data_IF_723707114485
#
_entry.id   IF_723707114485
#
_cell.length_a   1.000
_cell.length_b   1.000
_cell.length_c   1.000
_cell.angle_alpha   90.00
_cell.angle_beta   90.00
_cell.angle_gamma   90.00
#
_symmetry.space_group_name_H-M   'P 1'
#
loop_
_entity.id
_entity.type
_entity.pdbx_description
1 polymer ?
#
# COMPACT_ATOMS: atom_id res chain seq x y z
N UNK A 1 21.78 52.63 31.94
CA UNK A 1 22.13 51.61 30.88
C UNK A 1 22.47 50.35 30.70
N UNK A 2 23.08 50.27 31.82
CA UNK A 2 23.01 48.89 32.33
C UNK A 2 21.84 47.53 31.97
N UNK A 3 20.72 48.22 32.19
CA UNK A 3 19.48 47.60 32.00
C UNK A 3 19.13 47.61 30.36
N UNK A 4 19.18 48.58 29.74
CA UNK A 4 18.75 48.72 28.40
C UNK A 4 19.55 47.87 27.79
N UNK A 5 21.52 47.69 27.76
CA UNK A 5 21.93 46.73 27.26
C UNK A 5 21.57 45.21 27.63
N UNK A 6 21.14 45.31 29.06
CA UNK A 6 20.43 43.28 29.08
C UNK A 6 19.67 42.67 28.38
N UNK A 7 18.69 44.26 28.29
CA UNK A 7 17.46 43.50 27.44
C UNK A 7 17.67 43.45 26.08
N UNK A 8 18.44 44.27 25.29
CA UNK A 8 19.11 44.47 23.97
C UNK A 8 19.35 42.73 23.92
N UNK A 9 20.52 42.72 24.77
CA UNK A 9 21.53 41.32 24.49
C UNK A 9 20.35 40.34 24.52
N UNK A 10 18.95 40.19 25.63
CA UNK A 10 18.42 39.10 25.55
C UNK A 10 17.40 38.99 24.23
N UNK A 11 17.00 39.89 23.83
CA UNK A 11 15.88 39.93 22.63
C UNK A 11 17.50 39.36 21.50
N UNK A 12 18.48 40.33 21.18
CA UNK A 12 19.52 39.48 20.46
C UNK A 12 19.50 38.16 20.61
N UNK A 13 19.41 37.43 21.16
CA UNK A 13 19.52 35.91 21.72
C UNK A 13 18.44 34.90 21.25
N UNK A 14 17.41 35.72 21.18
CA UNK A 14 15.93 35.16 20.96
C UNK A 14 15.91 35.09 19.50
N UNK A 15 16.86 35.71 18.67
CA UNK A 15 16.34 35.77 17.39
C UNK A 15 17.79 34.52 16.34
N UNK A 16 18.21 33.77 17.34
CA UNK A 16 19.04 32.99 16.96
C UNK A 16 18.51 31.62 16.88
N UNK A 17 16.91 31.57 18.10
CA UNK A 17 16.29 29.66 18.08
C UNK A 17 14.91 29.76 16.97
N UNK A 18 15.51 30.27 15.95
CA UNK A 18 14.42 29.75 14.39
C UNK A 18 15.10 28.72 13.75
N UNK A 19 14.45 27.53 14.51
CA UNK A 19 14.29 25.78 14.06
C UNK A 19 13.78 25.86 12.80
N UNK A 20 13.71 25.45 11.41
CA UNK A 20 12.99 25.20 10.67
C UNK A 20 12.72 23.86 10.74
N UNK A 21 11.42 23.54 11.21
CA UNK A 21 10.69 21.68 10.88
C UNK A 21 10.52 22.10 9.61
N UNK A 22 10.78 21.16 8.51
CA UNK A 22 10.54 20.51 7.65
C UNK A 22 9.40 19.31 8.40
N UNK A 23 7.95 19.71 7.89
CA UNK A 23 7.20 18.32 7.76
C UNK A 23 7.78 17.39 6.78
N UNK A 24 7.96 16.11 7.31
CA UNK A 24 7.92 14.84 6.63
C UNK A 24 6.70 15.00 5.37
N UNK A 25 6.75 14.85 4.19
CA UNK A 25 5.73 14.58 3.07
C UNK A 25 5.81 12.80 3.84
N UNK A 26 3.90 12.79 4.18
CA UNK A 26 3.95 11.11 4.14
C UNK A 26 3.75 10.48 2.87
N UNK A 27 4.74 9.86 2.73
CA UNK A 27 4.95 9.11 1.53
C UNK A 27 3.52 8.30 0.92
N UNK A 28 3.24 8.60 -0.22
CA UNK A 28 1.89 8.21 -0.87
C UNK A 28 2.16 6.84 -1.60
N UNK A 29 2.04 5.41 -1.30
CA UNK A 29 1.94 4.22 -1.79
C UNK A 29 1.08 4.08 -2.76
N UNK A 30 0.89 3.57 -3.86
CA UNK A 30 -0.07 2.86 -4.53
C UNK A 30 -0.17 1.53 -4.27
N UNK A 31 -1.57 1.49 -3.73
CA UNK A 31 -1.94 0.24 -3.41
C UNK A 31 -2.70 -1.04 -4.35
N UNK A 32 -2.79 -2.12 -4.43
CA UNK A 32 -3.72 -2.56 -5.39
C UNK A 32 -3.93 -3.62 -4.34
N UNK A 33 -5.83 -3.54 -4.12
CA UNK A 33 -6.73 -4.94 -4.22
C UNK A 33 -6.64 -5.48 -5.08
N UNK A 34 -6.42 -7.21 -4.77
CA UNK A 34 -7.02 -8.28 -5.54
C UNK A 34 -7.51 -9.33 -4.88
N UNK A 35 -8.52 -9.28 -5.40
CA UNK A 35 -9.74 -10.65 -4.75
C UNK A 35 -9.21 -11.71 -5.58
N UNK A 36 -9.60 -13.09 -4.35
CA UNK A 36 -9.00 -14.10 -5.11
C UNK A 36 -9.85 -15.11 -4.28
N UNK A 37 -11.08 -15.38 -5.36
CA UNK A 37 -12.39 -16.84 -4.74
C UNK A 37 -11.44 -18.45 -5.17
N UNK A 38 -11.64 -18.99 -3.75
CA UNK A 38 -11.07 -20.51 -4.00
C UNK A 38 -12.26 -21.55 -3.50
N UNK A 39 -12.39 -23.06 -4.08
CA UNK A 39 -13.04 -23.56 -3.97
C UNK A 39 -12.67 -23.76 -1.58
N UNK A 40 -13.87 -24.14 -1.13
CA UNK A 40 -13.49 -24.48 0.07
C UNK A 40 -12.26 -25.10 0.76
N UNK A 41 -11.43 -25.41 1.60
CA UNK A 41 -10.84 -25.85 2.72
C UNK A 41 -8.91 -25.75 1.90
N UNK A 42 -8.63 -24.59 1.50
CA UNK A 42 -7.29 -24.07 0.98
C UNK A 42 -6.39 -24.78 0.14
N UNK A 43 -7.29 -25.88 -0.38
CA UNK A 43 -6.61 -26.55 -1.25
C UNK A 43 -7.33 -26.53 -2.61
N UNK A 44 -8.02 -26.28 -2.46
CA UNK A 44 -9.19 -25.93 -3.87
C UNK A 44 -8.67 -25.28 -5.10
N UNK A 45 -8.73 -25.02 -6.63
CA UNK A 45 -8.56 -24.48 -7.75
C UNK A 45 -9.35 -23.21 -7.85
N UNK A 46 -8.07 -22.20 -7.76
CA UNK A 46 -9.09 -20.66 -7.80
C UNK A 46 -10.15 -20.82 -8.80
N UNK A 47 -11.32 -20.20 -8.25
CA UNK A 47 -12.62 -20.65 -9.27
C UNK A 47 -12.47 -18.94 -9.69
N UNK A 48 -12.02 -17.69 -9.54
CA UNK A 48 -12.10 -16.39 -9.66
C UNK A 48 -10.86 -15.59 -9.15
N UNK A 49 -10.19 -14.66 -9.93
CA UNK A 49 -9.24 -13.37 -9.55
C UNK A 49 -10.07 -12.15 -9.91
N UNK A 50 -10.39 -11.62 -9.15
CA UNK A 50 -10.96 -10.30 -9.93
C UNK A 50 -10.53 -8.86 -9.29
N UNK A 51 -10.10 -8.04 -10.10
CA UNK A 51 -9.55 -6.49 -9.49
C UNK A 51 -10.43 -5.37 -9.55
N UNK A 52 -11.17 -4.34 -8.57
CA UNK A 52 -11.73 -3.48 -9.03
C UNK A 52 -11.26 -2.70 -9.98
N UNK A 53 -11.59 -1.63 -10.93
CA UNK A 53 -10.85 -0.65 -11.41
C UNK A 53 -10.30 0.29 -10.32
N UNK A 54 -8.97 0.54 -9.78
CA UNK A 54 -8.18 1.17 -9.29
C UNK A 54 -7.92 2.28 -10.19
N UNK A 55 -7.67 3.75 -9.24
CA UNK A 55 -6.77 4.85 -9.47
C UNK A 55 -5.20 4.33 -9.68
N UNK A 56 -4.64 3.43 -8.79
CA UNK A 56 -3.48 3.07 -8.87
C UNK A 56 -2.91 2.14 -9.84
N UNK A 57 -3.83 2.29 -11.04
CA UNK A 57 -3.49 1.17 -11.88
C UNK A 57 -3.41 2.31 -13.42
N UNK A 58 -4.04 3.54 -12.94
CA UNK A 58 -3.98 4.26 -14.25
C UNK A 58 -2.24 4.88 -14.70
N UNK A 59 -2.29 4.46 -15.82
CA UNK A 59 -0.84 5.02 -16.68
C UNK A 59 0.26 3.54 -16.20
N UNK A 60 -0.17 2.01 -15.14
CA UNK A 60 0.53 1.46 -15.35
C UNK A 60 0.61 0.54 -16.35
N UNK A 61 1.64 -0.61 -16.12
CA UNK A 61 2.11 -1.43 -17.02
C UNK A 61 0.77 -2.82 -17.17
N UNK A 62 0.67 -3.18 -15.53
CA UNK A 62 -0.64 -4.07 -15.94
C UNK A 62 -1.89 -3.40 -15.49
N UNK A 63 -2.60 -4.50 -16.30
CA UNK A 63 -3.60 -4.25 -16.26
C UNK A 63 -5.16 -5.06 -15.64
N UNK A 64 -6.08 -4.92 -15.37
CA UNK A 64 -7.65 -5.38 -14.75
C UNK A 64 -7.65 -6.74 -15.78
N UNK A 65 -7.64 -6.76 -16.85
CA UNK A 65 -7.84 -7.75 -17.75
C UNK A 65 -6.71 -8.84 -17.34
N UNK A 66 -5.39 -8.40 -17.52
CA UNK A 66 -4.24 -9.09 -17.37
C UNK A 66 -4.68 -10.16 -16.27
N UNK A 67 -4.49 -9.42 -15.15
CA UNK A 67 -4.80 -9.89 -13.69
C UNK A 67 -5.92 -11.27 -13.51
N UNK A 68 -7.11 -10.54 -14.43
CA UNK A 68 -8.02 -11.41 -14.21
C UNK A 68 -8.20 -12.66 -14.88
N UNK A 69 -7.22 -13.07 -15.99
CA UNK A 69 -7.23 -13.98 -17.05
C UNK A 69 -6.09 -14.86 -15.92
N UNK A 70 -5.57 -14.29 -14.84
CA UNK A 70 -5.05 -15.52 -14.10
C UNK A 70 -5.91 -16.27 -12.90
N UNK A 71 -5.15 -17.82 -13.62
CA UNK A 71 -5.82 -18.84 -13.20
C UNK A 71 -5.45 -19.79 -11.69
N UNK A 72 -4.19 -19.11 -11.24
CA UNK A 72 -3.75 -19.17 -10.10
C UNK A 72 -3.01 -18.49 -9.49
N UNK A 73 -3.05 -18.81 -7.85
CA UNK A 73 -2.57 -17.79 -7.04
C UNK A 73 -0.87 -17.74 -7.15
N UNK A 74 -0.33 -18.53 -7.31
CA UNK A 74 1.36 -18.48 -7.29
C UNK A 74 1.17 -17.71 -8.96
N UNK A 75 0.88 -17.74 -9.77
CA UNK A 75 1.23 -17.19 -11.03
C UNK A 75 0.90 -15.87 -10.66
N UNK A 76 -0.39 -15.28 -9.62
CA UNK A 76 -0.17 -13.99 -9.65
C UNK A 76 0.33 -13.41 -8.78
N UNK A 77 1.22 -14.03 -7.45
CA UNK A 77 2.08 -13.56 -6.93
C UNK A 77 3.24 -13.28 -7.50
N UNK A 78 3.63 -14.38 -8.93
CA UNK A 78 4.68 -14.32 -9.58
C UNK A 78 4.65 -12.92 -10.66
N UNK A 79 3.27 -12.72 -11.31
CA UNK A 79 3.12 -11.60 -12.60
C UNK A 79 3.21 -10.41 -11.53
N UNK A 80 2.94 -10.12 -10.05
CA UNK A 80 2.89 -9.04 -9.67
C UNK A 80 4.17 -8.50 -9.07
N UNK A 81 4.79 -9.79 -8.62
CA UNK A 81 6.68 -9.49 -8.26
C UNK A 81 7.02 -8.82 -9.29
N UNK A 82 7.03 -9.77 -10.74
CA UNK A 82 8.16 -9.45 -12.01
C UNK A 82 7.17 -7.72 -12.31
N UNK A 83 6.11 -7.39 -11.86
CA UNK A 83 5.29 -6.13 -12.37
C UNK A 83 6.17 -5.13 -11.18
N UNK A 84 7.04 -5.18 -10.42
CA UNK A 84 7.59 -4.65 -9.11
C UNK A 84 6.33 -4.20 -8.43
N UNK A 85 5.65 -5.09 -8.01
CA UNK A 85 4.48 -4.96 -7.00
C UNK A 85 4.56 -5.74 -5.56
N UNK A 86 4.68 -5.66 -4.44
CA UNK A 86 5.21 -5.96 -3.20
C UNK A 86 3.93 -6.71 -2.91
N UNK A 87 4.24 -8.00 -2.34
CA UNK A 87 3.37 -8.45 -1.53
C UNK A 87 3.09 -8.21 -0.03
N UNK A 88 1.88 -7.56 0.65
CA UNK A 88 2.05 -6.76 2.16
C UNK A 88 1.22 -7.54 2.73
N UNK A 89 0.02 -8.44 2.42
CA UNK A 89 -1.04 -8.89 3.58
C UNK A 89 -1.90 -9.61 2.40
N UNK A 90 -2.37 -10.41 3.63
CA UNK A 90 -3.51 -11.71 2.71
C UNK A 90 -4.63 -11.43 4.02
N UNK A 91 -6.06 -11.08 3.72
CA UNK A 91 -6.94 -11.27 4.52
C UNK A 91 -7.90 -12.19 4.31
N UNK A 92 -8.69 -13.23 5.01
CA UNK A 92 -9.98 -13.69 4.56
C UNK A 92 -10.72 -14.26 5.62
N UNK A 93 -11.97 -14.25 4.33
CA UNK A 93 -13.28 -14.49 5.14
C UNK A 93 -13.91 -15.90 4.61
N UNK A 94 -14.17 -17.05 5.61
CA UNK A 94 -14.38 -17.94 5.38
C UNK A 94 -15.71 -17.83 6.17
N UNK A 95 -17.41 -18.56 5.58
CA UNK A 95 -18.35 -18.20 6.19
C UNK A 95 -18.17 -20.07 7.40
N UNK A 96 -18.26 -21.17 6.62
CA UNK A 96 -18.57 -22.31 7.00
C UNK A 96 -17.09 -22.92 6.76
N UNK A 97 -17.12 -24.25 6.84
CA UNK A 97 -15.75 -25.26 6.65
C UNK A 97 -16.16 -25.93 5.08
N UNK A 98 -17.15 -25.80 3.87
CA UNK A 98 -17.50 -26.22 3.02
C UNK A 98 -17.77 -25.03 2.24
N UNK A 99 -17.82 -23.64 2.47
CA UNK A 99 -17.92 -21.97 1.47
C UNK A 99 -16.79 -22.18 0.51
N UNK A 100 -17.22 -20.91 0.03
CA UNK A 100 -15.75 -20.79 -0.74
C UNK A 100 -14.85 -19.74 0.18
N UNK A 101 -13.54 -19.70 -0.55
CA UNK A 101 -13.04 -18.74 0.49
C UNK A 101 -12.65 -17.41 -0.26
N UNK A 102 -12.81 -16.40 0.10
CA UNK A 102 -12.58 -15.00 -0.22
C UNK A 102 -11.29 -14.56 0.40
N UNK A 103 -10.20 -14.49 -0.74
CA UNK A 103 -8.87 -13.87 -0.04
C UNK A 103 -8.82 -12.74 -1.14
N UNK A 104 -8.30 -11.78 0.18
CA UNK A 104 -7.93 -9.90 -0.85
C UNK A 104 -6.60 -10.33 -0.07
N UNK A 105 -5.85 -10.25 -1.18
CA UNK A 105 -4.35 -10.07 -1.83
C UNK A 105 -4.09 -8.46 -2.16
N UNK A 106 -3.01 -8.19 -0.66
CA UNK A 106 -2.95 -6.67 -0.81
C UNK A 106 -1.49 -6.40 -1.06
N UNK A 107 -1.40 -5.68 -2.18
CA UNK A 107 0.04 -5.43 -3.01
C UNK A 107 0.51 -3.90 -2.91
N UNK A 108 1.20 -3.56 -2.61
CA UNK A 108 1.92 -2.32 -2.62
C UNK A 108 3.12 -2.16 -3.86
N UNK A 109 2.87 -0.63 -4.77
CA UNK A 109 3.98 -0.43 -5.67
C UNK A 109 5.64 -0.43 -5.10
N UNK A 110 6.42 -0.95 -5.80
CA UNK A 110 7.84 -0.92 -5.61
C UNK A 110 8.24 0.23 -6.00
N UNK A 111 9.08 1.29 -5.11
CA UNK A 111 9.69 2.62 -5.74
C UNK A 111 10.66 2.14 -6.80
#
# INVERSE_FOLDING_TARGET
MKRISTLLLVFAFSLFFTSETFAQEIQKYDFLEIIVVQKANNRGKVKRIKVEEQTSLLGKTITVKEIEDIEETSTLLNYMNSANWEFVDRQSVVSDDNDPVWMSYIFRKAK
#
